data_IF_176362805526
#
_entry.id   IF_176362805526
#
_cell.length_a   1.000
_cell.length_b   1.000
_cell.length_c   1.000
_cell.angle_alpha   90.00
_cell.angle_beta   90.00
_cell.angle_gamma   90.00
#
_symmetry.space_group_name_H-M   'P 1'
#
loop_
_entity.id
_entity.type
_entity.pdbx_description
1 polymer ?
#
# COMPACT_ATOMS: atom_id res chain seq x y z
N UNK A 1 28.99 0.37 -4.10
CA UNK A 1 28.02 -1.06 -4.30
C UNK A 1 27.74 -0.41 -5.49
N UNK A 2 26.73 -1.40 -6.81
CA UNK A 2 26.58 -1.31 -7.68
C UNK A 2 25.08 -2.00 -7.23
N UNK A 3 23.84 -0.74 -7.64
CA UNK A 3 22.47 -1.05 -7.18
C UNK A 3 21.92 -1.27 -8.79
N UNK A 4 20.32 -1.84 -8.53
CA UNK A 4 20.02 -2.27 -9.69
C UNK A 4 19.30 -0.94 -10.39
N UNK A 5 19.26 -1.18 -12.03
CA UNK A 5 18.94 0.00 -12.62
C UNK A 5 18.16 1.19 -12.74
N UNK A 6 17.23 0.80 -12.09
CA UNK A 6 16.06 1.51 -11.94
C UNK A 6 15.75 2.15 -10.36
N UNK A 7 17.07 2.21 -9.54
CA UNK A 7 16.88 2.98 -8.22
C UNK A 7 17.39 4.10 -8.41
N UNK A 8 18.22 4.63 -9.62
CA UNK A 8 18.28 6.26 -9.51
C UNK A 8 19.26 6.89 -8.49
N UNK A 9 19.33 7.81 -8.17
CA UNK A 9 20.22 9.15 -7.45
C UNK A 9 19.15 9.67 -5.81
N UNK A 10 17.82 9.24 -5.98
CA UNK A 10 16.74 9.84 -5.14
C UNK A 10 17.54 9.44 -3.85
N UNK A 11 18.00 10.07 -2.66
CA UNK A 11 18.06 8.86 -1.70
C UNK A 11 17.04 8.75 -1.00
N UNK A 12 15.84 8.29 -1.19
CA UNK A 12 14.53 7.69 -0.44
C UNK A 12 14.38 6.67 -1.17
N UNK A 13 14.64 6.55 -2.41
CA UNK A 13 14.54 5.38 -3.38
C UNK A 13 14.94 4.45 -3.10
N UNK A 14 16.88 5.13 -2.98
CA UNK A 14 17.73 4.60 -2.55
C UNK A 14 17.96 3.71 -1.24
N UNK A 15 17.40 4.36 -0.19
CA UNK A 15 16.87 3.49 1.04
C UNK A 15 15.72 2.63 0.87
N UNK A 16 14.91 2.53 0.33
CA UNK A 16 13.90 1.92 -0.19
C UNK A 16 14.58 0.32 -0.76
N UNK A 17 15.16 0.65 -1.85
CA UNK A 17 15.86 -0.45 -2.66
C UNK A 17 16.60 -0.95 -1.61
N UNK A 18 17.74 -0.34 -1.31
CA UNK A 18 18.52 -1.18 -0.17
C UNK A 18 18.03 -2.09 0.90
N UNK A 19 17.36 -1.55 1.39
CA UNK A 19 16.50 -2.13 3.22
C UNK A 19 15.07 -2.52 2.81
N UNK A 20 13.94 -2.13 1.81
CA UNK A 20 12.93 -3.12 2.05
C UNK A 20 12.91 -3.85 0.20
N UNK A 21 12.72 -3.29 -0.67
CA UNK A 21 13.02 -4.06 -1.74
C UNK A 21 13.64 -5.29 -2.33
N UNK A 22 12.73 -6.42 -2.71
CA UNK A 22 13.24 -7.54 -2.50
C UNK A 22 13.62 -8.38 -1.24
N UNK A 23 13.55 -7.72 -0.16
CA UNK A 23 14.00 -8.25 1.61
C UNK A 23 12.41 -8.75 1.95
N UNK A 24 12.48 -9.99 2.29
CA UNK A 24 11.24 -10.91 2.68
C UNK A 24 10.37 -10.38 3.49
N UNK A 25 9.16 -10.15 4.03
CA UNK A 25 8.70 -9.87 4.62
C UNK A 25 7.05 -10.79 4.71
N UNK A 26 6.74 -10.72 6.60
CA UNK A 26 5.82 -11.87 6.81
C UNK A 26 4.84 -10.89 7.63
N UNK A 27 5.06 -9.92 7.66
CA UNK A 27 4.00 -8.93 7.96
C UNK A 27 2.41 -8.61 7.29
N UNK A 28 1.67 -9.06 7.50
CA UNK A 28 0.30 -8.54 6.96
C UNK A 28 -0.08 -7.30 6.59
N UNK A 29 0.30 -6.57 7.79
CA UNK A 29 0.08 -5.01 7.80
C UNK A 29 0.88 -4.37 6.83
N UNK A 30 2.22 -4.70 6.73
CA UNK A 30 3.27 -4.61 5.68
C UNK A 30 2.62 -5.13 4.16
N UNK A 31 1.93 -6.54 3.78
CA UNK A 31 1.77 -7.05 2.74
C UNK A 31 0.11 -6.08 2.30
N UNK A 32 -0.76 -5.68 3.04
CA UNK A 32 -1.84 -5.04 3.24
C UNK A 32 -1.02 -3.47 2.43
N UNK A 33 -0.18 -2.64 2.93
CA UNK A 33 0.47 -1.62 2.62
C UNK A 33 0.83 -1.44 1.30
N UNK A 34 1.53 -2.68 0.93
CA UNK A 34 2.11 -2.43 -0.32
C UNK A 34 1.06 -3.10 -1.25
N UNK A 35 -0.12 -4.02 -1.28
CA UNK A 35 -1.54 -4.46 -1.92
C UNK A 35 -1.80 -3.07 -2.61
N UNK A 36 -2.10 -2.13 -1.24
CA UNK A 36 -2.64 -0.88 -1.63
C UNK A 36 -1.64 0.44 -2.21
N UNK A 37 -0.77 0.69 -1.85
CA UNK A 37 0.60 1.41 -2.52
C UNK A 37 0.55 0.81 -4.13
N UNK A 38 0.79 -0.26 -4.64
CA UNK A 38 1.12 -0.92 -6.30
C UNK A 38 0.06 -0.77 -6.77
N UNK A 39 -1.46 -1.38 -6.11
CA UNK A 39 -2.48 -0.33 -6.77
C UNK A 39 -2.60 0.77 -7.37
N UNK A 40 -2.13 1.52 -6.25
CA UNK A 40 -2.25 3.42 -6.43
C UNK A 40 -0.82 4.02 -7.74
N UNK A 41 0.12 2.59 -7.76
CA UNK A 41 0.96 3.09 -8.20
C UNK A 41 0.39 3.48 -10.58
N UNK A 42 -0.73 2.82 -10.85
CA UNK A 42 -0.89 2.81 -11.82
C UNK A 42 -0.70 4.02 -12.51
N UNK A 43 0.14 4.28 -13.67
CA UNK A 43 0.35 5.42 -14.57
C UNK A 43 0.75 6.47 -13.79
N UNK A 44 1.95 5.79 -12.48
CA UNK A 44 2.59 6.91 -12.25
C UNK A 44 4.23 6.20 -11.65
N UNK A 45 5.00 7.18 -11.59
CA UNK A 45 6.48 6.39 -11.06
C UNK A 45 6.57 5.92 -9.32
N UNK A 46 7.04 4.85 -8.84
CA UNK A 46 6.84 4.25 -7.62
C UNK A 46 7.37 5.11 -6.77
N UNK A 47 8.66 6.24 -7.12
CA UNK A 47 9.33 7.11 -6.63
C UNK A 47 7.84 8.41 -6.05
N UNK A 48 6.96 8.43 -7.07
CA UNK A 48 5.58 9.28 -6.43
C UNK A 48 5.15 8.35 -5.43
N UNK A 49 4.57 7.21 -5.47
CA UNK A 49 3.86 6.45 -4.37
C UNK A 49 4.65 6.53 -3.03
N UNK A 50 5.70 6.42 -2.84
CA UNK A 50 6.85 6.14 -1.91
C UNK A 50 7.09 8.04 -1.02
N UNK A 51 6.91 8.76 -1.58
CA UNK A 51 6.95 10.41 -1.45
C UNK A 51 5.56 10.54 -0.64
N UNK A 52 4.56 9.88 -1.10
CA UNK A 52 3.20 9.84 -0.72
C UNK A 52 3.27 8.84 0.34
N UNK A 53 4.43 7.50 1.35
CA UNK A 53 3.48 6.59 1.48
C UNK A 53 3.26 7.28 3.12
N UNK A 54 3.85 8.02 3.76
CA UNK A 54 3.10 8.66 4.50
C UNK A 54 2.06 8.93 5.19
N UNK A 55 1.71 9.96 4.06
CA UNK A 55 0.00 10.56 3.65
C UNK A 55 -0.61 9.80 3.69
N UNK A 56 -0.41 8.19 2.75
CA UNK A 56 -1.35 7.30 3.03
C UNK A 56 -1.57 6.40 4.16
N UNK A 57 -0.66 6.49 5.18
CA UNK A 57 -0.21 5.82 6.65
C UNK A 57 -1.30 6.33 6.91
N UNK A 58 -0.94 7.87 7.41
CA UNK A 58 -1.99 8.72 7.92
C UNK A 58 -3.41 8.18 7.76
N UNK A 59 -3.70 8.67 6.36
CA UNK A 59 -5.52 8.82 5.70
C UNK A 59 -5.80 7.25 5.94
N UNK A 60 -5.37 6.34 5.66
CA UNK A 60 -5.52 4.96 5.81
C UNK A 60 -5.26 4.28 7.09
N UNK A 61 -5.35 4.60 7.95
CA UNK A 61 -4.99 4.41 9.52
C UNK A 61 -4.06 3.39 9.27
N UNK A 62 -3.01 3.49 9.41
CA UNK A 62 -2.17 2.56 9.34
C UNK A 62 -2.05 1.64 8.74
N UNK A 63 -2.55 1.45 7.04
CA UNK A 63 -2.61 0.35 6.57
C UNK A 63 -3.25 -1.05 7.42
N UNK A 64 -4.69 -0.44 8.39
CA UNK A 64 -5.26 -1.55 8.82
C UNK A 64 -6.32 -1.96 8.66
N UNK A 65 -6.33 -3.61 8.01
CA UNK A 65 -7.48 -3.80 6.63
C UNK A 65 -8.27 -3.80 7.49
N UNK A 66 -9.19 -4.16 8.34
CA UNK A 66 -10.11 -4.03 9.19
C UNK A 66 -10.89 -2.58 9.39
N UNK A 67 -10.31 -1.68 9.15
CA UNK A 67 -10.65 -0.46 9.05
C UNK A 67 -10.92 0.18 7.77
N UNK A 68 -9.80 -0.25 7.22
CA UNK A 68 -10.23 0.35 5.60
C UNK A 68 -11.03 0.17 4.67
N UNK A 69 -11.97 -2.03 5.18
CA UNK A 69 -12.52 -2.09 4.77
C UNK A 69 -13.77 -1.85 5.20
N UNK A 70 -14.39 -0.96 6.05
CA UNK A 70 -14.90 -0.47 6.40
C UNK A 70 -15.40 0.85 5.93
N UNK A 71 -14.35 1.79 5.29
CA UNK A 71 -14.43 3.21 4.60
C UNK A 71 -16.06 3.41 3.58
N UNK A 72 -17.22 4.32 4.43
CA UNK A 72 -18.01 4.31 3.56
C UNK A 72 -17.74 5.03 2.77
N UNK A 73 -18.89 6.01 1.96
CA UNK A 73 -18.62 6.69 0.45
C UNK A 73 -18.20 8.46 1.03
N UNK A 74 -18.65 8.55 2.27
CA UNK A 74 -18.22 9.82 3.11
C UNK A 74 -16.77 10.00 3.15
N UNK A 75 -16.67 8.78 3.85
CA UNK A 75 -15.04 8.73 4.07
C UNK A 75 -14.22 8.86 2.71
N UNK A 76 -14.53 8.16 1.77
CA UNK A 76 -13.77 8.34 0.00
C UNK A 76 -13.98 9.71 -0.17
N UNK A 77 -14.96 10.42 -0.28
CA UNK A 77 -15.17 12.00 -0.78
C UNK A 77 -14.21 12.70 0.45
N UNK A 78 -13.66 12.56 1.68
CA UNK A 78 -12.77 13.23 2.08
C UNK A 78 -11.61 12.73 1.82
N UNK A 79 -11.12 11.54 1.90
CA UNK A 79 -9.83 11.04 1.12
C UNK A 79 -9.55 11.74 -0.14
N UNK A 80 -10.59 11.91 -1.19
CA UNK A 80 -10.41 12.77 -2.24
C UNK A 80 -9.86 14.07 -2.12
N UNK A 81 -10.21 14.74 -1.20
CA UNK A 81 -9.53 16.03 -0.59
C UNK A 81 -8.06 15.87 0.40
N UNK A 82 -7.88 14.84 0.69
CA UNK A 82 -6.56 14.65 1.33
C UNK A 82 -5.60 14.97 0.30
N UNK A 83 -4.40 15.29 0.76
CA UNK A 83 -2.94 16.18 0.17
C UNK A 83 -1.93 15.01 -0.32
N UNK A 84 -1.95 14.01 0.75
CA UNK A 84 -0.64 13.17 0.97
C UNK A 84 -1.29 11.83 0.20
N UNK A 85 -1.88 12.05 -0.27
CA UNK A 85 -2.47 10.47 -1.36
C UNK A 85 -2.84 11.17 -2.85
N UNK A 86 -2.83 9.56 -3.21
CA UNK A 86 -3.76 10.14 -5.21
C UNK A 86 -5.13 10.29 -5.35
N UNK A 87 -5.08 11.25 -5.31
CA UNK A 87 -6.71 11.79 -5.60
C UNK A 87 -7.55 10.79 -6.84
N UNK A 88 -7.64 9.58 -6.95
CA UNK A 88 -8.24 9.37 -7.72
C UNK A 88 -9.43 8.01 -7.17
N UNK A 89 -10.77 8.08 -6.68
CA UNK A 89 -11.57 7.36 -6.55
C UNK A 89 -11.73 6.22 -6.71
N UNK A 90 -11.77 5.50 -8.13
CA UNK A 90 -11.46 3.94 -8.26
C UNK A 90 -10.69 3.48 -7.60
N UNK A 91 -9.52 4.19 -7.38
CA UNK A 91 -7.87 3.63 -6.57
C UNK A 91 -8.22 3.72 -5.08
N UNK A 92 -9.04 4.61 -4.42
CA UNK A 92 -9.69 4.19 -3.37
C UNK A 92 -10.71 3.69 -2.99
N UNK A 93 -11.79 3.09 -3.93
CA UNK A 93 -12.68 2.31 -3.67
C UNK A 93 -11.97 0.35 -3.91
N UNK A 94 -11.32 0.84 -4.81
CA UNK A 94 -10.02 -0.68 -5.17
C UNK A 94 -10.03 -1.26 -3.74
N UNK A 95 -9.15 0.12 -3.10
CA UNK A 95 -8.57 0.02 -1.32
C UNK A 95 -9.20 -0.51 -0.68
N UNK A 96 -10.44 -0.08 -0.65
CA UNK A 96 -11.66 -0.69 -0.06
C UNK A 96 -12.08 -2.40 -0.29
N UNK A 97 -12.04 -2.47 -1.22
CA UNK A 97 -12.23 -3.66 -1.97
C UNK A 97 -11.32 -4.78 -1.10
N UNK A 98 -10.26 -4.04 -1.62
CA UNK A 98 -8.70 -5.20 -1.57
C UNK A 98 -8.73 -5.70 0.04
N UNK A 99 -9.16 -4.55 0.98
CA UNK A 99 -9.00 -4.65 2.17
C UNK A 99 -10.18 -6.10 2.47
N UNK A 100 -11.67 -6.17 1.92
CA UNK A 100 -12.83 -6.49 2.31
C UNK A 100 -11.99 -8.68 1.58
N UNK A 101 -11.23 -8.08 0.88
CA UNK A 101 -10.75 -9.61 -0.06
C UNK A 101 -9.28 -10.18 1.08
N UNK A 102 -8.63 -9.37 1.83
CA UNK A 102 -7.67 -9.08 2.24
C UNK A 102 -8.14 -10.01 3.62
N UNK A 103 -9.32 -9.82 4.29
CA UNK A 103 -9.99 -10.18 5.64
C UNK A 103 -10.43 -11.70 4.77
N UNK A 104 -10.72 -11.85 4.19
CA UNK A 104 -11.86 -13.11 3.52
C UNK A 104 -10.30 -14.29 3.46
N UNK A 105 -8.93 -14.10 3.15
CA UNK A 105 -8.24 -14.39 2.89
C UNK A 105 -7.34 -15.22 3.83
N UNK A 106 -7.91 -13.76 5.23
CA UNK A 106 -6.79 -14.32 6.50
C UNK A 106 -7.57 -15.43 7.40
N UNK A 107 -9.17 -15.32 7.17
CA UNK A 107 -9.69 -16.26 7.46
C UNK A 107 -9.73 -17.55 6.99
N UNK A 108 -9.88 -17.59 5.80
CA UNK A 108 -9.06 -19.36 4.88
C UNK A 108 -8.39 -19.85 5.48
N UNK A 109 -6.93 -18.84 5.46
CA UNK A 109 -5.95 -19.22 5.67
C UNK A 109 -4.88 -18.95 6.99
N UNK A 110 -5.44 -18.48 7.64
CA UNK A 110 -5.23 -17.61 9.25
C UNK A 110 -4.65 -16.42 9.57
N UNK A 111 -3.58 -16.53 8.21
CA UNK A 111 -3.28 -14.69 7.57
C UNK A 111 -2.62 -15.24 6.32
N UNK A 112 -2.45 -13.48 6.02
CA UNK A 112 -2.39 -13.24 4.77
C UNK A 112 -0.69 -14.10 3.94
N UNK A 113 -0.06 -13.36 4.74
CA UNK A 113 1.37 -14.25 4.44
C UNK A 113 1.56 -15.65 4.28
N UNK A 114 0.63 -16.51 5.11
CA UNK A 114 0.97 -17.71 4.95
C UNK A 114 0.16 -18.26 3.33
N UNK A 115 -1.03 -17.83 3.09
CA UNK A 115 -1.18 -17.61 1.53
C UNK A 115 -0.29 -17.15 0.41
N UNK A 116 0.69 -15.88 0.74
CA UNK A 116 1.04 -15.47 -0.21
C UNK A 116 2.41 -16.41 -0.39
N UNK A 117 3.07 -16.56 0.90
CA UNK A 117 4.48 -17.34 1.07
C UNK A 117 3.86 -19.09 0.54
N UNK A 118 2.94 -19.49 0.55
CA UNK A 118 2.71 -21.41 -0.24
C UNK A 118 3.67 -21.31 -1.17
#
# INVERSE_FOLDING_TARGET
MKRCSWCGDDELYIKYHDREWGVPVYDDRKHFEFMVLESAQAGLSWLTILKKREGYREAYANFDPKVVAGFSDEKIEELLKHKGIIKNGKKIKASVNNAQRFIEIQEEFGNFSNYLWK
#
